data_IF_802385856095
#
_entry.id   IF_802385856095
#
_cell.length_a   1.000
_cell.length_b   1.000
_cell.length_c   1.000
_cell.angle_alpha   90.00
_cell.angle_beta   90.00
_cell.angle_gamma   90.00
#
_symmetry.space_group_name_H-M   'P 1'
#
loop_
_entity.id
_entity.type
_entity.pdbx_description
1 polymer ?
#
# COMPACT_ATOMS: atom_id res chain seq x y z
N UNK A 1 1.50 35.11 -6.52
CA UNK A 1 0.16 34.04 -5.61
C UNK A 1 -0.49 34.05 -6.56
N UNK A 2 -0.13 32.53 -7.59
CA UNK A 2 -1.15 32.66 -8.97
C UNK A 2 -2.10 31.60 -8.38
N UNK A 3 -3.40 31.87 -8.29
CA UNK A 3 -4.34 30.82 -7.96
C UNK A 3 -4.33 29.61 -8.30
N UNK A 4 -4.08 28.62 -7.74
CA UNK A 4 -3.99 27.01 -6.97
C UNK A 4 -5.49 26.49 -8.08
N UNK A 5 -6.45 27.65 -7.29
CA UNK A 5 -7.74 26.86 -7.43
C UNK A 5 -8.97 26.35 -8.83
N UNK A 6 -7.65 27.82 -9.84
CA UNK A 6 -8.26 27.69 -11.15
C UNK A 6 -7.83 26.45 -11.62
N UNK A 7 -6.61 25.84 -11.22
CA UNK A 7 -6.06 25.07 -12.45
C UNK A 7 -6.55 23.50 -11.89
N UNK A 8 -7.16 23.59 -11.01
CA UNK A 8 -7.73 22.13 -10.31
C UNK A 8 -9.56 22.05 -10.98
N UNK A 9 -10.05 23.24 -11.13
CA UNK A 9 -11.30 23.57 -12.05
C UNK A 9 -10.89 23.08 -13.54
N UNK A 10 -10.34 23.54 -13.85
CA UNK A 10 -9.65 23.40 -15.24
C UNK A 10 -9.54 22.18 -16.02
N UNK A 11 -9.17 21.45 -14.92
CA UNK A 11 -8.38 19.87 -15.11
C UNK A 11 -9.47 19.22 -14.84
N UNK A 12 -10.36 19.34 -14.03
CA UNK A 12 -11.67 18.61 -13.59
C UNK A 12 -12.60 18.73 -14.98
N UNK A 13 -12.82 20.02 -15.64
CA UNK A 13 -13.94 20.35 -16.92
C UNK A 13 -12.81 19.93 -17.74
N UNK A 14 -11.50 19.82 -17.87
CA UNK A 14 -11.29 18.76 -19.00
C UNK A 14 -11.38 17.14 -19.39
N UNK A 15 -10.88 16.81 -17.80
CA UNK A 15 -11.50 15.34 -17.75
C UNK A 15 -13.11 14.85 -18.02
N UNK A 16 -13.89 15.90 -17.00
CA UNK A 16 -15.48 15.93 -17.58
C UNK A 16 -15.57 15.98 -19.47
N UNK A 17 -14.92 16.63 -19.80
CA UNK A 17 -15.15 16.71 -21.37
C UNK A 17 -14.66 15.88 -21.94
N UNK A 18 -13.68 15.71 -21.83
CA UNK A 18 -12.72 13.80 -22.57
C UNK A 18 -13.73 13.06 -22.18
N UNK A 19 -14.85 12.73 -21.34
CA UNK A 19 -15.41 11.55 -20.82
C UNK A 19 -17.01 12.04 -21.56
N UNK A 20 -17.39 13.06 -21.82
CA UNK A 20 -18.34 13.26 -22.75
C UNK A 20 -18.31 13.45 -24.11
N UNK A 21 -16.94 13.59 -24.52
CA UNK A 21 -16.73 13.10 -26.43
C UNK A 21 -17.26 11.46 -26.60
N UNK A 22 -16.93 10.71 -25.73
CA UNK A 22 -17.21 9.28 -26.20
C UNK A 22 -18.63 8.69 -26.22
N UNK A 23 -19.61 9.59 -26.88
CA UNK A 23 -20.79 8.86 -27.17
C UNK A 23 -21.59 8.52 -28.19
N UNK A 24 -20.62 7.27 -28.62
CA UNK A 24 -20.50 6.24 -29.78
C UNK A 24 -20.16 5.07 -28.99
N UNK A 25 -20.31 4.31 -27.83
CA UNK A 25 -20.11 3.39 -27.33
C UNK A 25 -21.41 2.99 -26.88
N UNK A 26 -22.06 2.09 -27.28
CA UNK A 26 -22.84 0.94 -26.65
C UNK A 26 -22.82 0.71 -25.48
N UNK A 27 -23.65 1.28 -24.65
CA UNK A 27 -23.72 0.83 -22.94
C UNK A 27 -23.84 -0.76 -23.05
N UNK A 28 -22.77 -1.93 -23.32
CA UNK A 28 -22.83 -2.78 -23.35
C UNK A 28 -23.23 -3.21 -21.87
N UNK A 29 -23.97 -4.34 -21.73
CA UNK A 29 -24.91 -4.60 -20.29
C UNK A 29 -23.44 -4.36 -19.20
N UNK A 30 -24.31 -3.31 -18.27
CA UNK A 30 -22.65 -3.17 -17.44
C UNK A 30 -22.68 -4.49 -16.60
N UNK A 31 -21.56 -4.96 -16.77
CA UNK A 31 -21.65 -6.63 -16.01
C UNK A 31 -21.98 -6.13 -14.58
N UNK A 32 -21.85 -7.03 -13.67
CA UNK A 32 -22.57 -6.39 -12.33
C UNK A 32 -20.89 -6.13 -11.39
N UNK A 33 -21.24 -5.16 -10.61
CA UNK A 33 -20.15 -5.36 -9.48
C UNK A 33 -19.28 -6.51 -9.19
N UNK A 34 -18.06 -6.79 -9.49
CA UNK A 34 -17.38 -7.85 -8.76
C UNK A 34 -16.23 -7.85 -7.89
N UNK A 35 -17.04 -8.19 -6.63
CA UNK A 35 -15.61 -7.84 -5.22
C UNK A 35 -13.94 -8.33 -5.73
N UNK A 36 -13.43 -8.70 -7.44
CA UNK A 36 -12.71 -9.69 -7.33
C UNK A 36 -11.96 -8.79 -8.45
N UNK A 37 -10.44 -8.29 -8.10
CA UNK A 37 -9.68 -7.10 -8.84
C UNK A 37 -9.16 -8.20 -10.35
N UNK A 38 -8.96 -7.60 -11.01
CA UNK A 38 -8.21 -7.88 -12.08
C UNK A 38 -6.20 -8.14 -11.88
N UNK A 39 -6.05 -6.80 -11.40
CA UNK A 39 -5.03 -6.87 -10.78
C UNK A 39 -4.45 -7.66 -9.28
N UNK A 40 -3.84 -9.20 -9.18
CA UNK A 40 -3.58 -9.43 -8.36
C UNK A 40 -2.52 -8.57 -6.78
N UNK A 41 -3.08 -8.34 -5.82
CA UNK A 41 -2.01 -7.58 -4.65
C UNK A 41 -0.48 -8.03 -5.34
N UNK A 42 0.35 -7.22 -4.89
CA UNK A 42 1.37 -7.68 -4.50
C UNK A 42 1.96 -8.25 -3.02
N UNK A 43 2.18 -9.44 -3.15
CA UNK A 43 2.60 -10.31 -1.97
C UNK A 43 3.33 -9.41 -0.65
N UNK A 44 4.43 -8.69 -0.99
CA UNK A 44 5.40 -8.06 -0.23
C UNK A 44 5.33 -6.58 -0.26
N UNK A 45 4.57 -6.09 -0.90
CA UNK A 45 4.34 -4.55 -0.65
C UNK A 45 3.76 -3.85 0.25
N UNK A 46 4.30 -3.65 1.37
CA UNK A 46 3.28 -3.36 2.70
C UNK A 46 2.41 -3.02 2.54
N UNK A 47 2.20 -1.66 1.77
CA UNK A 47 1.14 -1.12 1.84
C UNK A 47 0.10 -1.55 0.60
N UNK A 48 0.18 -2.70 0.21
CA UNK A 48 -1.26 -3.71 -0.19
C UNK A 48 -2.14 -3.49 0.99
N UNK A 49 -3.69 -3.14 0.42
CA UNK A 49 -4.98 -3.58 1.20
C UNK A 49 -4.98 -4.85 1.35
N UNK A 50 -5.26 -5.44 2.77
CA UNK A 50 -5.74 -6.66 3.14
C UNK A 50 -6.44 -7.05 4.59
N UNK A 51 -6.11 -8.17 4.93
CA UNK A 51 -6.79 -8.31 6.56
C UNK A 51 -5.13 -9.05 6.79
N UNK A 52 -4.56 -8.96 7.58
CA UNK A 52 -3.15 -9.35 8.01
C UNK A 52 -3.26 -9.37 9.91
N UNK A 53 -2.65 -10.25 10.39
CA UNK A 53 -2.00 -9.88 11.80
C UNK A 53 -1.17 -10.93 12.23
N UNK A 54 -0.01 -9.55 12.11
CA UNK A 54 1.59 -9.88 12.07
C UNK A 54 1.88 -9.38 13.97
N UNK A 55 2.23 -10.22 14.68
CA UNK A 55 3.00 -10.08 16.03
C UNK A 55 4.19 -10.02 15.27
N UNK A 56 5.08 -8.55 16.07
CA UNK A 56 6.76 -8.71 16.14
C UNK A 56 7.49 -9.79 16.85
N UNK A 57 8.27 -10.53 16.36
CA UNK A 57 9.56 -11.91 16.97
C UNK A 57 9.99 -11.01 17.87
N UNK A 58 10.74 -9.15 17.32
CA UNK A 58 11.90 -9.03 18.35
C UNK A 58 11.04 -7.65 19.53
N UNK A 59 9.72 -7.35 19.20
CA UNK A 59 9.28 -5.89 19.64
C UNK A 59 7.69 -6.70 20.62
N UNK A 60 7.38 -5.74 21.50
CA UNK A 60 5.78 -5.91 21.96
C UNK A 60 4.90 -5.18 20.75
N UNK A 61 4.90 -5.73 19.64
CA UNK A 61 4.12 -4.71 18.70
C UNK A 61 3.36 -6.05 18.15
N UNK A 62 1.76 -5.32 17.88
CA UNK A 62 1.65 -6.51 16.51
C UNK A 62 0.80 -5.49 15.64
N UNK A 63 1.20 -5.84 14.00
CA UNK A 63 0.67 -5.40 13.36
C UNK A 63 -0.94 -6.13 12.70
N UNK A 64 -1.49 -5.21 12.75
CA UNK A 64 -3.04 -4.86 12.05
C UNK A 64 -3.56 -4.80 10.97
N UNK A 65 -3.45 -5.37 10.02
CA UNK A 65 -4.42 -4.64 8.47
C UNK A 65 -5.66 -4.99 8.65
N UNK A 66 -6.31 -4.03 8.16
CA UNK A 66 -7.66 -4.51 7.86
C UNK A 66 -8.04 -3.58 6.28
N UNK A 67 -8.48 -4.46 5.18
CA UNK A 67 -8.62 -3.61 3.89
C UNK A 67 -8.58 -4.32 2.91
N UNK A 68 -9.16 -4.09 1.64
CA UNK A 68 -9.47 -4.53 0.73
C UNK A 68 -9.75 -3.80 -0.41
N UNK A 69 -9.41 -4.39 -1.77
CA UNK A 69 -9.07 -3.79 -3.31
C UNK A 69 -10.63 -4.24 -3.79
N UNK A 70 -11.46 -3.83 -4.56
CA UNK A 70 -12.57 -4.08 -5.22
C UNK A 70 -12.61 -3.52 -6.21
N UNK A 71 -12.79 -4.48 -7.72
CA UNK A 71 -13.31 -3.80 -8.82
C UNK A 71 -15.13 -3.68 -9.16
N UNK A 72 -15.24 -2.21 -9.51
CA UNK A 72 -16.63 -1.69 -9.02
C UNK A 72 -17.09 -2.08 -10.93
N UNK A 73 -16.25 -1.96 -11.72
CA UNK A 73 -16.35 -1.74 -13.28
C UNK A 73 -15.44 -3.24 -13.96
N UNK A 74 -15.80 -3.81 -14.81
CA UNK A 74 -14.64 -4.67 -15.48
C UNK A 74 -15.30 -4.47 -16.85
N UNK A 75 -14.65 -4.71 -17.62
CA UNK A 75 -15.10 -4.77 -19.25
C UNK A 75 -15.10 -6.20 -19.54
N UNK A 76 -15.93 -6.98 -20.73
CA UNK A 76 -16.51 -8.20 -20.60
C UNK A 76 -15.18 -9.32 -21.00
N UNK A 77 -14.25 -8.50 -21.79
CA UNK A 77 -12.63 -9.10 -21.86
C UNK A 77 -11.87 -9.60 -20.40
N UNK A 78 -12.41 -9.07 -19.67
CA UNK A 78 -11.68 -8.67 -17.94
C UNK A 78 -10.08 -8.20 -17.75
N UNK A 79 -10.02 -7.27 -19.14
CA UNK A 79 -8.47 -6.87 -19.96
C UNK A 79 -8.52 -5.55 -18.75
N UNK A 80 -9.44 -4.93 -18.40
CA UNK A 80 -9.72 -3.52 -18.14
C UNK A 80 -10.46 -3.49 -16.44
N UNK A 81 -10.53 -2.32 -15.88
CA UNK A 81 -11.37 -2.46 -14.72
C UNK A 81 -11.32 -1.41 -14.02
N UNK A 82 -12.08 -0.78 -12.82
CA UNK A 82 -12.07 0.81 -12.36
C UNK A 82 -12.35 -0.34 -10.61
N UNK A 83 -11.81 0.61 -10.36
CA UNK A 83 -12.23 -0.19 -8.96
C UNK A 83 -12.23 0.71 -7.09
N UNK A 84 -12.32 0.71 -6.07
CA UNK A 84 -11.49 1.13 -5.21
C UNK A 84 -10.50 -0.04 -4.32
N UNK A 85 -9.91 1.12 -3.52
CA UNK A 85 -9.12 0.29 -2.37
C UNK A 85 -9.38 0.87 -1.39
N UNK A 86 -9.83 0.27 -0.16
CA UNK A 86 -9.83 1.07 1.04
C UNK A 86 -9.10 -0.10 2.08
N UNK A 87 -8.17 0.50 2.96
CA UNK A 87 -7.61 -0.17 3.83
C UNK A 87 -7.44 0.53 5.76
N UNK A 88 -6.97 -0.11 6.75
CA UNK A 88 -6.40 0.71 7.57
C UNK A 88 -4.75 -0.23 7.69
N UNK A 89 -3.98 0.53 8.80
CA UNK A 89 -2.37 -0.28 8.93
C UNK A 89 -2.08 -0.07 10.47
N UNK A 90 -2.81 -0.81 10.98
CA UNK A 90 -2.57 -0.27 12.67
C UNK A 90 -1.13 -1.48 13.12
N UNK A 91 -0.47 -0.18 13.94
CA UNK A 91 0.49 -0.29 14.93
C UNK A 91 -0.10 -1.19 16.24
N UNK A 92 0.10 -1.77 17.29
CA UNK A 92 -0.82 -2.12 18.10
C UNK A 92 0.56 -2.23 19.29
N UNK A 93 0.26 -1.70 20.31
CA UNK A 93 1.52 -1.76 21.69
C UNK A 93 0.89 -3.61 22.12
N UNK A 94 1.85 -4.80 22.15
CA UNK A 94 1.40 -5.63 23.30
C UNK A 94 1.50 -5.49 24.99
N UNK A 95 0.30 -5.18 25.55
CA UNK A 95 0.70 -5.11 26.91
C UNK A 95 0.54 -6.60 27.56
N UNK A 96 0.22 -6.63 28.58
CA UNK A 96 -0.08 -7.77 29.69
C UNK A 96 -1.79 -7.56 29.42
N UNK A 97 -2.15 -9.01 29.85
CA UNK A 97 -3.36 -9.21 29.73
C UNK A 97 -3.93 -8.92 28.04
N UNK A 98 -3.82 -9.60 26.94
CA UNK A 98 -4.38 -9.44 25.92
C UNK A 98 -4.92 -8.05 25.71
N UNK A 99 -4.84 -6.63 25.77
CA UNK A 99 -4.95 -5.43 25.38
C UNK A 99 -3.90 -5.14 24.43
N UNK A 100 -4.25 -4.56 23.20
CA UNK A 100 -3.79 -3.73 22.22
C UNK A 100 -4.08 -2.34 21.59
N UNK A 101 -3.97 -1.30 22.98
CA UNK A 101 -3.66 -0.23 22.48
C UNK A 101 -3.36 0.46 21.18
N UNK A 102 -3.30 0.82 20.35
CA UNK A 102 -3.43 1.23 18.97
C UNK A 102 -2.41 2.33 19.46
N UNK A 103 -1.03 2.21 18.72
CA UNK A 103 -0.06 3.29 19.05
C UNK A 103 -0.23 4.17 17.79
N UNK A 104 -0.17 3.61 16.40
CA UNK A 104 -0.17 4.34 15.00
C UNK A 104 -1.43 3.46 14.44
N UNK A 105 -2.59 4.45 13.36
CA UNK A 105 -2.79 3.93 12.28
C UNK A 105 -3.00 4.77 11.38
N UNK A 106 -3.11 4.19 9.94
CA UNK A 106 -2.38 4.91 8.93
C UNK A 106 -4.29 4.42 8.10
N UNK A 107 -4.97 5.05 7.55
CA UNK A 107 -6.15 4.74 6.81
C UNK A 107 -5.91 5.32 5.46
N UNK A 108 -6.09 4.27 4.50
CA UNK A 108 -6.03 4.55 2.95
C UNK A 108 -7.62 4.58 2.35
N UNK A 109 -7.92 5.53 1.34
CA UNK A 109 -9.33 5.30 0.91
C UNK A 109 -8.80 6.17 -0.53
N UNK A 110 -8.89 5.34 -2.08
CA UNK A 110 -8.87 5.89 -2.83
C UNK A 110 -9.89 5.30 -4.15
N UNK A 111 -9.26 5.85 -5.05
CA UNK A 111 -9.96 4.66 -6.46
C UNK A 111 -8.43 4.27 -7.44
N UNK A 112 -8.43 3.20 -8.27
CA UNK A 112 -7.98 2.59 -9.64
C UNK A 112 -8.11 1.99 -10.57
N UNK A 113 -7.66 2.08 -11.01
CA UNK A 113 -7.58 1.57 -12.49
C UNK A 113 -6.61 0.06 -12.87
N UNK A 114 -7.20 -1.07 -13.39
CA UNK A 114 -6.21 -2.14 -13.60
C UNK A 114 -6.33 -2.35 -15.08
N UNK A 115 -5.15 -3.14 -15.55
CA UNK A 115 -5.17 -3.68 -17.17
C UNK A 115 -4.30 -4.33 -16.84
N UNK A 116 -4.64 -5.33 -17.78
CA UNK A 116 -3.71 -6.76 -18.12
C UNK A 116 -3.92 -7.29 -19.21
N UNK A 117 -2.87 -7.59 -20.16
CA UNK A 117 -2.45 -8.31 -21.41
C UNK A 117 -2.05 -9.54 -21.45
N UNK A 118 -2.82 -10.78 -21.89
CA UNK A 118 -1.79 -11.40 -22.07
C UNK A 118 -1.20 -11.47 -23.39
N UNK A 119 0.12 -12.25 -23.30
CA UNK A 119 1.22 -12.20 -24.11
C UNK A 119 1.92 -13.43 -24.59
N UNK A 120 2.46 -13.72 -25.46
CA UNK A 120 3.47 -15.40 -25.77
C UNK A 120 4.59 -14.65 -26.06
N UNK A 121 5.66 -15.23 -25.27
CA UNK A 121 7.31 -14.64 -25.42
C UNK A 121 7.93 -16.31 -25.53
N UNK A 122 8.59 -16.08 -26.84
CA UNK A 122 9.56 -17.33 -26.50
C UNK A 122 10.94 -16.59 -25.70
N UNK A 123 11.01 -15.80 -25.57
CA UNK A 123 11.97 -14.84 -25.22
C UNK A 123 12.14 -14.69 -23.51
N UNK A 124 10.91 -14.22 -22.98
CA UNK A 124 10.61 -13.87 -21.76
C UNK A 124 9.56 -15.05 -20.82
N UNK A 125 10.46 -15.48 -19.88
CA UNK A 125 9.43 -16.31 -19.40
C UNK A 125 7.57 -15.56 -18.30
N UNK A 126 7.75 -14.64 -18.98
CA UNK A 126 5.92 -14.08 -18.54
C UNK A 126 5.23 -14.03 -19.81
N UNK A 127 3.79 -14.58 -19.56
CA UNK A 127 2.67 -14.60 -20.33
C UNK A 127 1.48 -13.89 -19.73
N UNK A 128 2.01 -12.76 -18.95
CA UNK A 128 0.95 -11.69 -18.71
C UNK A 128 1.46 -10.50 -18.68
N UNK A 129 1.30 -9.01 -18.98
CA UNK A 129 1.38 -7.64 -18.62
C UNK A 129 0.60 -7.23 -17.93
N UNK A 130 0.90 -6.52 -17.02
CA UNK A 130 -0.42 -5.90 -16.02
C UNK A 130 -0.15 -4.27 -15.62
N UNK A 131 -1.07 -3.51 -15.24
CA UNK A 131 -0.48 -2.14 -14.94
C UNK A 131 -2.18 -1.68 -13.52
N UNK A 132 -1.22 -1.37 -12.80
CA UNK A 132 -2.47 -0.77 -11.78
C UNK A 132 -2.19 1.22 -11.56
N UNK A 133 -3.17 1.55 -11.97
CA UNK A 133 -3.27 2.87 -11.56
C UNK A 133 -3.90 3.56 -10.51
N UNK A 134 -3.34 4.22 -9.33
CA UNK A 134 -4.12 4.47 -7.97
C UNK A 134 -3.99 5.84 -7.75
N UNK A 135 -4.88 6.35 -7.84
CA UNK A 135 -5.31 7.65 -7.13
C UNK A 135 -6.22 7.96 -5.29
N UNK A 136 -5.04 7.72 -4.17
CA UNK A 136 -5.51 7.71 -3.21
C UNK A 136 -5.23 8.58 -1.93
N UNK A 137 -5.53 8.87 -0.74
CA UNK A 137 -5.21 9.49 0.24
C UNK A 137 -5.03 8.83 1.46
N UNK A 138 -3.75 8.71 1.97
CA UNK A 138 -3.82 8.26 3.33
C UNK A 138 -3.72 9.68 4.70
N UNK A 139 -4.21 8.92 5.30
CA UNK A 139 -4.40 9.85 7.06
C UNK A 139 -3.66 8.90 7.89
N UNK A 140 -2.77 9.84 8.46
CA UNK A 140 -2.00 8.49 9.61
C UNK A 140 -2.27 9.77 10.76
N UNK A 141 -2.05 8.73 11.93
CA UNK A 141 -2.68 9.69 13.46
C UNK A 141 -2.25 8.52 14.26
N UNK A 142 -1.49 8.78 15.71
CA UNK A 142 -1.34 8.35 16.89
C UNK A 142 -2.68 8.05 17.67
N UNK A 143 -2.79 6.99 18.19
CA UNK A 143 -3.82 6.50 19.07
C UNK A 143 -3.46 6.38 20.51
N UNK A 144 -4.34 5.98 21.38
CA UNK A 144 -4.68 5.82 22.34
C UNK A 144 -3.46 4.96 23.49
N UNK A 145 -2.19 3.92 22.11
CA UNK A 145 -1.55 3.69 22.82
C UNK A 145 -0.06 4.36 23.06
N UNK A 146 -0.47 5.77 22.45
CA UNK A 146 0.45 6.74 21.90
C UNK A 146 0.52 7.66 23.25
N UNK A 147 -0.50 7.55 23.52
CA UNK A 147 -0.79 8.75 24.87
C UNK A 147 -0.19 7.96 26.36
N UNK A 148 0.50 8.75 26.97
CA UNK A 148 0.99 7.90 28.50
C UNK A 148 0.04 8.97 29.47
N UNK A 149 -1.09 8.17 29.74
CA UNK A 149 -1.71 7.76 30.71
C UNK A 149 -1.67 8.52 31.75
N UNK A 150 -0.05 7.68 32.48
CA UNK A 150 0.08 8.22 33.97
C UNK A 150 0.82 9.32 33.73
N UNK A 151 1.15 10.27 33.12
CA UNK A 151 1.86 11.53 32.83
C UNK A 151 0.74 12.27 32.10
N UNK A 152 -0.46 11.92 31.92
CA UNK A 152 -1.30 12.50 30.99
C UNK A 152 -0.55 13.43 29.87
N UNK A 153 0.25 12.72 29.24
CA UNK A 153 0.67 13.67 27.98
C UNK A 153 0.75 12.30 26.73
N UNK A 154 1.32 13.36 25.68
CA UNK A 154 1.45 12.09 24.03
C UNK A 154 2.88 11.58 24.59
N UNK A 155 3.37 10.81 24.21
CA UNK A 155 4.87 10.10 24.14
C UNK A 155 5.69 10.82 22.93
N UNK A 156 6.46 11.63 23.51
CA UNK A 156 7.70 12.62 22.59
C UNK A 156 8.47 11.52 22.07
N UNK A 157 8.68 11.37 20.80
CA UNK A 157 9.39 10.69 19.64
C UNK A 157 10.73 11.44 19.72
N UNK A 158 11.78 10.78 20.04
CA UNK A 158 13.43 10.50 19.83
C UNK A 158 13.69 10.99 18.30
N UNK A 159 14.00 12.65 18.09
CA UNK A 159 14.13 12.95 16.49
C UNK A 159 12.64 13.47 15.91
N UNK A 160 11.96 13.79 16.29
CA UNK A 160 10.57 14.31 16.42
C UNK A 160 10.83 15.63 17.39
N UNK A 161 11.10 17.00 16.30
CA UNK A 161 11.28 18.18 17.00
C UNK A 161 9.86 19.16 17.02
N UNK A 162 8.72 18.56 16.22
CA UNK A 162 7.33 19.11 16.09
C UNK A 162 6.56 18.69 17.25
N UNK A 163 5.49 19.37 17.69
CA UNK A 163 4.10 19.17 18.48
C UNK A 163 3.65 17.78 18.14
N UNK A 164 3.49 16.86 19.48
CA UNK A 164 2.57 15.73 19.14
C UNK A 164 1.30 16.15 19.90
N UNK A 165 -0.14 15.72 19.40
CA UNK A 165 -0.11 15.03 17.92
C UNK A 165 0.34 15.47 16.81
N UNK A 166 0.56 15.21 15.55
CA UNK A 166 0.78 16.03 14.13
C UNK A 166 -0.11 15.41 13.16
N UNK A 167 -0.04 16.04 12.34
CA UNK A 167 -1.22 15.25 10.80
C UNK A 167 -0.32 15.28 10.17
N UNK A 168 0.04 13.70 10.29
CA UNK A 168 0.60 12.94 8.89
C UNK A 168 -0.41 12.74 7.57
N UNK A 169 -0.47 13.36 6.41
CA UNK A 169 -1.54 13.07 5.55
C UNK A 169 -0.46 13.47 4.18
N UNK A 170 -1.17 12.07 3.25
CA UNK A 170 -0.32 12.53 1.70
C UNK A 170 -1.72 11.73 0.45
N UNK A 171 -1.50 12.66 -0.66
CA UNK A 171 -2.25 12.06 -1.71
C UNK A 171 -1.62 12.36 -2.53
N UNK A 172 -2.08 10.99 -3.50
CA UNK A 172 -0.81 10.73 -4.32
C UNK A 172 -1.26 9.88 -5.54
N UNK A 173 -0.65 9.94 -6.64
CA UNK A 173 -1.25 9.43 -7.71
C UNK A 173 0.57 7.54 -7.47
N UNK A 174 0.11 6.42 -7.89
CA UNK A 174 0.86 5.18 -7.72
C UNK A 174 0.67 4.90 -9.35
N UNK A 175 1.19 4.43 -9.62
CA UNK A 175 1.91 3.21 -11.25
C UNK A 175 2.32 2.37 -10.63
N UNK A 176 2.11 0.78 -10.69
CA UNK A 176 2.79 -0.36 -10.83
C UNK A 176 2.50 -0.99 -12.22
N UNK A 177 3.71 -1.44 -12.83
CA UNK A 177 3.77 -2.44 -13.64
C UNK A 177 4.37 -3.97 -13.45
N UNK A 178 3.96 -4.46 -13.98
CA UNK A 178 4.30 -6.10 -13.34
C UNK A 178 4.01 -6.92 -14.65
N UNK A 179 5.07 -7.83 -15.07
CA UNK A 179 5.33 -9.11 -15.48
C UNK A 179 4.78 -10.39 -14.86
N UNK A 180 3.83 -10.96 -14.98
CA UNK A 180 3.44 -11.88 -14.67
C UNK A 180 3.34 -13.44 -15.32
N UNK A 181 3.73 -14.37 -14.39
CA UNK A 181 3.71 -16.17 -15.00
C UNK A 181 2.61 -16.95 -14.25
N UNK A 182 2.02 -17.94 -13.95
CA UNK A 182 1.39 -18.78 -12.73
C UNK A 182 2.63 -18.73 -11.59
N UNK A 183 3.58 -18.95 -11.83
CA UNK A 183 4.57 -19.15 -10.85
C UNK A 183 5.48 -17.98 -10.26
N UNK A 184 5.44 -17.27 -10.82
CA UNK A 184 6.63 -15.89 -10.83
C UNK A 184 6.28 -14.31 -11.13
N UNK A 185 6.63 -13.41 -10.51
CA UNK A 185 5.88 -12.38 -11.12
C UNK A 185 6.94 -11.00 -10.62
N UNK A 186 7.37 -10.04 -11.55
CA UNK A 186 8.02 -9.07 -11.43
C UNK A 186 7.74 -7.91 -11.33
N UNK A 187 7.44 -6.52 -11.05
CA UNK A 187 7.19 -5.47 -10.76
C UNK A 187 7.79 -4.56 -10.64
N UNK A 188 7.62 -2.82 -11.35
CA UNK A 188 8.15 -1.87 -11.05
C UNK A 188 6.95 -1.20 -10.81
N UNK A 189 7.15 0.18 -10.10
CA UNK A 189 6.13 1.22 -9.70
C UNK A 189 6.90 2.77 -9.32
N UNK A 190 6.21 3.32 -9.59
CA UNK A 190 6.52 5.10 -9.44
C UNK A 190 5.33 5.37 -8.52
N UNK A 191 5.35 6.56 -7.54
CA UNK A 191 4.69 7.06 -6.95
C UNK A 191 4.72 8.95 -6.49
N UNK A 192 4.03 9.20 -6.86
CA UNK A 192 3.87 11.11 -6.78
C UNK A 192 3.19 11.54 -5.95
N UNK A 193 3.75 11.84 -4.96
CA UNK A 193 2.76 12.86 -4.07
C UNK A 193 2.44 14.21 -4.66
N UNK A 194 1.04 14.31 -4.63
CA UNK A 194 0.73 16.08 -4.89
C UNK A 194 0.23 16.69 -3.94
N UNK A 195 0.17 16.51 -2.90
CA UNK A 195 0.03 16.75 -1.67
C UNK A 195 0.53 15.57 -0.49
N UNK A 196 1.20 16.88 0.48
CA UNK A 196 1.59 16.07 1.73
C UNK A 196 1.49 17.10 2.66
N UNK A 197 1.11 16.68 4.13
CA UNK A 197 1.25 16.66 5.81
C UNK A 197 2.11 16.04 6.27
N UNK A 198 3.56 16.60 7.01
CA UNK A 198 4.07 18.04 6.63
C UNK A 198 4.59 18.21 5.30
N UNK A 199 4.68 19.50 4.96
CA UNK A 199 5.62 19.98 3.82
C UNK A 199 6.98 19.75 3.93
N UNK A 200 7.76 19.66 2.49
CA UNK A 200 9.20 19.53 2.33
C UNK A 200 9.46 17.74 2.05
N UNK A 201 8.20 16.84 1.64
CA UNK A 201 8.28 15.77 1.74
C UNK A 201 9.00 15.59 0.14
N UNK A 202 9.72 14.93 -0.62
CA UNK A 202 10.19 14.80 -1.79
C UNK A 202 9.04 14.17 -2.81
N UNK A 203 8.19 14.50 -3.33
CA UNK A 203 6.82 13.94 -4.13
C UNK A 203 7.49 12.30 -5.05
N UNK A 204 8.83 12.00 -4.88
CA UNK A 204 8.96 10.94 -6.04
C UNK A 204 9.29 9.82 -5.07
N UNK A 205 8.46 8.36 -5.18
CA UNK A 205 9.09 7.24 -4.86
C UNK A 205 9.17 6.12 -5.59
N UNK A 206 9.99 5.30 -5.70
CA UNK A 206 10.33 4.38 -6.67
C UNK A 206 10.27 2.95 -6.27
N UNK A 207 9.31 2.08 -6.59
CA UNK A 207 9.65 0.53 -5.93
C UNK A 207 9.44 -0.70 -7.15
N UNK A 208 10.42 -1.69 -6.53
CA UNK A 208 10.56 -2.79 -7.19
C UNK A 208 10.12 -3.92 -6.44
N UNK A 209 9.49 -5.18 -7.19
CA UNK A 209 9.60 -6.61 -6.60
C UNK A 209 9.93 -7.78 -6.82
N UNK A 210 10.13 -8.84 -6.85
CA UNK A 210 9.61 -9.91 -7.35
C UNK A 210 8.93 -11.00 -6.67
N UNK A 211 8.11 -11.90 -6.70
CA UNK A 211 7.52 -12.77 -6.68
C UNK A 211 8.01 -14.47 -7.03
N UNK A 212 7.74 -15.23 -6.22
CA UNK A 212 8.33 -16.76 -6.49
C UNK A 212 7.25 -17.96 -5.42
N UNK A 213 6.35 -18.51 -6.36
CA UNK A 213 5.69 -19.46 -6.18
C UNK A 213 6.98 -20.80 -5.79
N UNK A 214 6.66 -21.48 -4.44
CA UNK A 214 7.60 -22.48 -4.51
C UNK A 214 7.00 -23.80 -4.05
N UNK A 215 7.59 -24.77 -4.62
CA UNK A 215 7.34 -26.11 -4.24
C UNK A 215 6.24 -26.90 -3.00
N UNK A 216 4.66 -27.75 -2.56
CA UNK A 216 4.25 -27.59 -1.29
C UNK A 216 3.50 -25.96 -0.89
N UNK A 217 2.74 -25.46 -2.34
CA UNK A 217 2.32 -23.98 -1.95
C UNK A 217 3.00 -22.91 -0.90
N UNK A 218 4.36 -23.21 -0.82
CA UNK A 218 5.10 -21.96 -0.49
C UNK A 218 5.19 -20.77 -1.32
N UNK A 219 5.91 -19.54 -0.49
CA UNK A 219 6.02 -18.77 -1.85
C UNK A 219 7.49 -18.09 -0.71
N UNK A 220 7.85 -17.06 -1.14
CA UNK A 220 9.28 -15.99 -1.02
C UNK A 220 8.49 -15.19 -2.06
N UNK A 221 8.26 -13.60 -1.61
CA UNK A 221 8.67 -12.27 -2.23
C UNK A 221 9.24 -11.25 -1.73
N UNK A 222 9.91 -10.39 -2.25
CA UNK A 222 10.57 -9.10 -2.25
C UNK A 222 10.31 -8.02 -2.67
N UNK A 223 9.94 -6.53 -2.10
CA UNK A 223 9.36 -5.43 -2.66
C UNK A 223 10.79 -4.53 -2.12
N UNK A 224 11.54 -3.93 -2.98
CA UNK A 224 12.33 -2.97 -2.30
C UNK A 224 11.71 -1.60 -2.94
N UNK A 225 11.39 -0.31 -1.69
CA UNK A 225 11.20 0.99 -2.18
C UNK A 225 12.43 1.92 -1.76
N UNK A 226 12.27 2.76 -2.79
CA UNK A 226 13.33 3.94 -2.45
C UNK A 226 12.58 5.19 -2.08
N UNK A 227 12.45 5.47 -1.03
CA UNK A 227 11.91 6.71 -0.43
C UNK A 227 12.86 7.45 0.62
N UNK A 228 12.10 8.75 0.54
CA UNK A 228 13.07 9.85 0.70
C UNK A 228 13.01 9.97 2.46
N UNK A 229 14.52 10.31 2.86
CA UNK A 229 14.82 10.74 4.13
C UNK A 229 14.32 12.48 4.42
N UNK A 230 13.48 12.14 5.94
CA UNK A 230 12.91 13.51 6.57
C UNK A 230 14.62 13.61 7.20
N UNK A 231 14.66 14.98 7.18
CA UNK A 231 15.75 16.07 7.75
C UNK A 231 14.87 16.66 8.86
N UNK A 232 14.83 16.34 10.15
CA UNK A 232 14.11 17.53 11.11
C UNK A 232 14.69 18.62 11.41
N UNK A 233 15.72 19.02 11.31
CA UNK A 233 16.67 20.28 11.62
C UNK A 233 15.91 21.60 10.43
N UNK A 234 15.67 20.53 9.13
CA UNK A 234 15.39 21.54 7.64
C UNK A 234 14.32 21.28 7.39
N UNK A 235 12.92 20.38 8.14
CA UNK A 235 11.54 20.27 7.85
C UNK A 235 11.42 20.21 6.12
N UNK A 236 12.36 19.54 6.10
CA UNK A 236 12.46 18.93 4.26
C UNK A 236 13.05 17.71 4.55
N UNK A 237 12.48 16.70 3.33
CA UNK A 237 13.20 15.44 2.89
C UNK A 237 15.13 15.90 2.25
N UNK A 238 15.73 15.05 2.51
CA UNK A 238 17.22 14.75 1.36
C UNK A 238 17.28 13.32 1.79
N UNK A 239 18.28 13.15 0.83
CA UNK A 239 18.79 11.67 -0.17
C UNK A 239 16.84 11.04 0.19
N UNK A 240 17.76 9.60 -0.10
CA UNK A 240 16.63 8.81 -0.27
C UNK A 240 17.42 7.54 0.64
N UNK A 241 16.41 6.60 1.40
CA UNK A 241 16.93 5.22 1.73
C UNK A 241 16.44 4.55 1.27
N UNK A 242 16.72 3.08 1.10
CA UNK A 242 16.49 1.59 0.63
C UNK A 242 15.27 1.19 1.55
N UNK A 243 14.59 0.86 1.35
CA UNK A 243 13.42 -0.07 2.31
C UNK A 243 12.70 -1.16 1.62
N UNK A 244 13.23 -2.56 2.18
CA UNK A 244 12.64 -3.93 1.85
C UNK A 244 11.82 -4.32 2.64
N UNK A 245 11.14 -4.61 2.20
CA UNK A 245 10.07 -5.95 2.93
C UNK A 245 10.30 -7.24 2.02
N UNK A 246 10.43 -8.44 2.42
CA UNK A 246 10.81 -9.79 2.23
C UNK A 246 9.50 -10.69 3.02
N UNK A 247 8.84 -10.79 2.45
CA UNK A 247 7.56 -12.36 2.61
C UNK A 247 8.10 -13.56 2.03
N UNK A 248 8.27 -14.33 2.87
CA UNK A 248 8.56 -15.64 2.95
C UNK A 248 7.20 -16.85 3.28
N UNK A 249 6.21 -17.58 2.81
CA UNK A 249 5.41 -18.44 3.60
C UNK A 249 4.62 -19.36 2.80
N UNK A 250 3.31 -19.62 3.46
CA UNK A 250 2.89 -20.92 3.07
C UNK A 250 1.36 -20.61 2.67
N UNK A 251 0.78 -21.05 1.44
CA UNK A 251 -0.52 -21.13 1.10
C UNK A 251 -1.25 -22.05 1.61
N UNK A 252 -2.40 -22.11 2.59
CA UNK A 252 -3.32 -23.42 3.30
C UNK A 252 -4.10 -24.21 2.36
N UNK A 253 -4.29 -24.25 1.05
CA UNK A 253 -4.68 -24.46 0.29
C UNK A 253 -4.63 -26.01 0.30
N UNK A 254 -3.93 -26.78 0.71
CA UNK A 254 -3.60 -27.95 0.50
C UNK A 254 -4.37 -28.48 2.06
N UNK A 255 -5.10 -28.22 2.95
CA UNK A 255 -5.66 -28.47 4.24
C UNK A 255 -7.16 -27.51 3.86
N UNK A 256 -7.49 -26.95 2.35
CA UNK A 256 -8.90 -26.71 2.36
C UNK A 256 -9.35 -25.08 2.64
N UNK A 257 -7.74 -24.49 2.91
CA UNK A 257 -8.04 -22.73 3.41
C UNK A 257 -7.78 -22.18 2.18
N UNK A 258 -8.45 -21.72 0.97
CA UNK A 258 -7.91 -21.25 -0.31
C UNK A 258 -7.65 -20.14 0.14
N UNK A 259 -7.95 -19.23 0.95
CA UNK A 259 -7.44 -17.74 1.24
C UNK A 259 -7.05 -17.61 2.18
N UNK A 260 -6.42 -18.54 2.83
CA UNK A 260 -5.29 -18.24 4.00
C UNK A 260 -3.85 -18.75 3.94
N UNK A 261 -3.18 -17.42 4.14
CA UNK A 261 -1.38 -17.97 4.24
C UNK A 261 -0.82 -17.43 5.82
N UNK A 262 -0.27 -18.13 6.25
CA UNK A 262 1.02 -18.20 7.32
C UNK A 262 1.97 -17.37 6.36
N UNK A 263 2.57 -16.56 7.05
CA UNK A 263 3.56 -15.43 6.23
C UNK A 263 4.67 -14.93 7.50
N UNK A 264 6.00 -15.25 6.95
CA UNK A 264 7.21 -14.28 7.88
C UNK A 264 7.39 -13.37 6.65
N UNK A 265 8.01 -12.00 7.93
CA UNK A 265 8.28 -10.58 7.02
C UNK A 265 9.03 -10.49 7.62
N UNK A 266 10.26 -9.77 6.62
CA UNK A 266 11.73 -9.56 7.60
C UNK A 266 11.18 -7.67 6.55
N UNK A 267 11.17 -6.83 7.39
CA UNK A 267 10.96 -5.56 6.87
C UNK A 267 12.24 -4.87 7.79
N UNK A 268 12.88 -3.60 6.96
CA UNK A 268 14.14 -2.85 6.91
C UNK A 268 13.87 -1.39 6.08
N UNK A 269 14.38 -0.47 6.69
CA UNK A 269 14.18 0.95 5.79
C UNK A 269 13.58 2.17 7.00
N UNK A 270 12.87 2.87 6.25
CA UNK A 270 11.75 3.67 7.04
C UNK A 270 10.89 3.45 7.30
N UNK A 271 10.13 3.69 8.43
CA UNK A 271 8.72 2.94 8.66
C UNK A 271 7.47 3.20 8.16
N UNK A 272 6.71 1.75 7.57
CA UNK A 272 5.89 1.71 6.99
C UNK A 272 4.71 2.97 7.49
N UNK A 273 4.30 3.17 9.08
CA UNK A 273 3.10 4.14 9.48
C UNK A 273 3.58 5.31 8.99
N UNK A 274 2.87 6.72 8.87
CA UNK A 274 2.83 7.54 8.45
C UNK A 274 3.13 8.65 9.60
N UNK A 275 2.84 8.32 10.87
CA UNK A 275 3.13 9.27 11.79
C UNK A 275 4.81 9.02 12.56
N UNK A 276 4.95 7.85 11.79
CA UNK A 276 6.90 7.48 12.04
C UNK A 276 7.30 7.49 10.79
N UNK A 277 6.92 8.37 9.76
CA UNK A 277 7.58 8.04 8.01
C UNK A 277 9.14 9.05 8.35
N UNK A 278 9.64 9.80 9.52
CA UNK A 278 11.15 10.15 9.67
C UNK A 278 11.96 8.81 10.20
N UNK A 279 11.22 7.62 11.22
CA UNK A 279 11.50 7.13 11.40
C UNK A 279 12.75 5.85 10.94
N UNK A 280 13.63 5.33 10.90
CA UNK A 280 13.92 4.12 10.24
C UNK A 280 13.61 2.85 11.04
N UNK A 281 13.38 1.83 10.48
CA UNK A 281 12.67 0.57 11.57
C UNK A 281 13.36 -0.78 11.00
N UNK A 282 13.27 -1.56 11.67
CA UNK A 282 13.99 -3.08 11.16
C UNK A 282 13.04 -3.77 12.29
N UNK A 283 12.45 -5.08 11.46
CA UNK A 283 11.84 -5.80 12.77
C UNK A 283 11.03 -7.20 11.49
N UNK A 284 11.09 -7.91 12.41
CA UNK A 284 10.72 -9.48 11.98
C UNK A 284 9.16 -9.90 12.36
N UNK A 285 8.41 -9.67 11.47
CA UNK A 285 6.80 -10.50 11.65
C UNK A 285 6.30 -12.41 11.70
N UNK A 286 5.54 -12.49 12.22
CA UNK A 286 4.56 -13.67 11.26
C UNK A 286 3.72 -14.00 11.81
N UNK A 287 2.78 -13.95 11.04
CA UNK A 287 1.34 -14.82 11.69
C UNK A 287 0.71 -15.00 10.20
N UNK A 288 -0.65 -14.57 10.00
CA UNK A 288 -1.34 -14.87 9.01
C UNK A 288 -1.68 -13.67 8.47
N UNK A 289 -2.27 -14.02 6.88
CA UNK A 289 -2.79 -13.42 6.33
C UNK A 289 -4.08 -13.48 5.59
N UNK A 290 -5.25 -13.04 5.03
CA UNK A 290 -6.24 -13.57 4.91
C UNK A 290 -6.10 -12.85 3.08
N UNK A 291 -6.29 -13.54 1.91
CA UNK A 291 -6.43 -12.76 0.42
C UNK A 291 -7.69 -13.34 0.07
N UNK A 292 -8.06 -11.77 -0.25
CA UNK A 292 -9.55 -11.27 -0.36
C UNK A 292 -9.86 -11.85 -1.90
#
# INVERSE_FOLDING_TARGET
MTCTCCLSRTILILTAALFITHNNASANQLEKSTSRTIFAPLLADPLEPRIAVMPSMSQRTLQLDIGSSADLYQNESKEFAIGVDFGTWSQLKRTNEFKFPVDAIDYLFGINSSWIKPFQSNVLPFDTFSAKVQLSHISAHFEDGHYDIANSQWIVQKGWSGTIPFTYSREFVNVVLALSSPEHRVYAGYQYLYHTLPEGINPHAFHAGAELSTPGNTFIAADFKLLPIWQTSLQTTKGHRGTWNVQAGMRLNGIGLNKVRIACNYYTGMSRQGMYFYHPESYTTAGIIIDL
#
